data_IF_691163494235
#
_entry.id   IF_691163494235
#
_cell.length_a   1.000
_cell.length_b   1.000
_cell.length_c   1.000
_cell.angle_alpha   90.00
_cell.angle_beta   90.00
_cell.angle_gamma   90.00
#
_symmetry.space_group_name_H-M   'P 1'
#
loop_
_entity.id
_entity.type
_entity.pdbx_description
1 polymer ?
#
# COMPACT_ATOMS: atom_id res chain seq x y z
N UNK A 1 -36.03 -4.65 -36.87
CA UNK A 1 -35.98 -5.80 -37.48
C UNK A 1 -34.10 -6.65 -37.67
N UNK A 2 -33.82 -7.74 -37.10
CA UNK A 2 -32.64 -7.79 -37.05
C UNK A 2 -32.71 -9.21 -37.90
N UNK A 3 -31.85 -8.92 -39.10
CA UNK A 3 -32.39 -9.37 -40.86
C UNK A 3 -31.52 -11.28 -40.06
N UNK A 4 -32.92 -12.14 -40.04
CA UNK A 4 -31.95 -13.39 -39.68
C UNK A 4 -31.21 -14.15 -40.83
N UNK A 5 -30.47 -14.19 -40.93
CA UNK A 5 -29.38 -15.00 -42.23
C UNK A 5 -29.58 -16.15 -42.06
N UNK A 6 -30.30 -16.89 -43.33
CA UNK A 6 -30.59 -18.37 -42.76
C UNK A 6 -29.36 -18.93 -42.86
N UNK A 7 -29.03 -19.83 -42.25
CA UNK A 7 -28.39 -20.81 -41.25
C UNK A 7 -28.60 -22.00 -42.05
N UNK A 8 -27.87 -22.24 -43.20
CA UNK A 8 -27.18 -23.61 -43.79
C UNK A 8 -26.82 -24.73 -43.13
N UNK A 9 -27.21 -25.86 -42.87
CA UNK A 9 -27.03 -26.88 -42.60
C UNK A 9 -25.51 -27.88 -43.66
N UNK A 10 -25.20 -28.66 -43.54
CA UNK A 10 -23.94 -29.26 -43.90
C UNK A 10 -24.33 -30.34 -45.21
N UNK A 11 -25.63 -30.78 -44.47
CA UNK A 11 -26.30 -31.89 -44.93
C UNK A 11 -27.06 -31.41 -45.70
N UNK A 12 -28.02 -32.38 -46.72
CA UNK A 12 -29.23 -31.85 -47.40
C UNK A 12 -30.48 -32.59 -46.13
N UNK A 13 -31.15 -31.59 -45.89
CA UNK A 13 -32.29 -32.31 -44.91
C UNK A 13 -32.22 -31.87 -43.40
N UNK A 14 -30.86 -30.93 -43.23
CA UNK A 14 -30.71 -30.54 -41.63
C UNK A 14 -31.52 -29.40 -41.55
N UNK A 15 -32.37 -30.13 -40.66
CA UNK A 15 -33.50 -29.21 -40.16
C UNK A 15 -33.03 -28.47 -38.25
N UNK A 16 -32.58 -27.54 -38.92
CA UNK A 16 -32.32 -26.10 -37.33
C UNK A 16 -33.38 -25.57 -36.77
N UNK A 17 -33.68 -26.13 -35.71
CA UNK A 17 -34.20 -25.51 -34.79
C UNK A 17 -33.72 -24.22 -33.91
N UNK A 18 -34.37 -23.29 -34.30
CA UNK A 18 -34.27 -22.32 -33.13
C UNK A 18 -34.48 -22.51 -31.84
N UNK A 19 -33.30 -23.05 -31.05
CA UNK A 19 -33.84 -23.35 -29.32
C UNK A 19 -34.01 -22.06 -28.68
N UNK A 20 -35.09 -21.65 -28.66
CA UNK A 20 -35.05 -20.32 -27.31
C UNK A 20 -34.88 -20.79 -26.27
N UNK A 21 -33.17 -20.39 -25.46
CA UNK A 21 -32.79 -20.99 -24.45
C UNK A 21 -33.52 -19.88 -23.40
N UNK A 22 -33.55 -20.50 -22.09
CA UNK A 22 -34.56 -20.08 -20.91
C UNK A 22 -33.62 -18.75 -20.74
N UNK A 23 -32.13 -19.06 -20.56
CA UNK A 23 -31.50 -17.96 -20.26
C UNK A 23 -31.42 -16.46 -20.82
N UNK A 24 -31.97 -16.70 -22.05
CA UNK A 24 -31.35 -15.22 -23.02
C UNK A 24 -32.03 -13.69 -22.38
N UNK A 25 -33.39 -14.28 -21.01
CA UNK A 25 -33.43 -12.91 -20.53
C UNK A 25 -32.99 -12.11 -20.07
N UNK A 26 -31.95 -13.07 -19.61
CA UNK A 26 -30.40 -12.17 -18.40
C UNK A 26 -29.67 -12.16 -19.18
N UNK A 27 -29.11 -12.99 -19.83
CA UNK A 27 -27.81 -13.10 -20.57
C UNK A 27 -27.95 -13.03 -22.24
N UNK A 28 -26.95 -11.97 -23.02
CA UNK A 28 -26.41 -11.58 -23.95
C UNK A 28 -25.27 -12.67 -24.84
N UNK A 29 -25.44 -13.66 -25.93
CA UNK A 29 -24.74 -14.24 -26.24
C UNK A 29 -23.68 -13.66 -26.77
N UNK A 30 -22.45 -13.31 -27.31
CA UNK A 30 -21.25 -12.80 -27.36
C UNK A 30 -20.62 -13.46 -28.41
N UNK A 31 -20.75 -14.75 -28.61
CA UNK A 31 -19.99 -15.69 -29.17
C UNK A 31 -19.93 -17.72 -28.38
N UNK A 32 -18.80 -18.47 -29.01
CA UNK A 32 -18.77 -19.51 -28.82
C UNK A 32 -18.65 -19.32 -27.42
N UNK A 33 -19.05 -19.92 -26.57
CA UNK A 33 -19.13 -20.17 -24.70
C UNK A 33 -18.96 -18.53 -24.23
N UNK A 34 -19.20 -17.59 -25.00
CA UNK A 34 -19.01 -15.97 -24.38
C UNK A 34 -20.68 -15.95 -23.78
N UNK A 35 -21.12 -15.55 -22.84
CA UNK A 35 -22.43 -15.21 -21.88
C UNK A 35 -21.65 -14.08 -21.52
N UNK A 36 -22.08 -12.70 -21.93
CA UNK A 36 -22.46 -11.67 -20.82
C UNK A 36 -24.12 -11.21 -20.45
N UNK A 37 -24.14 -10.46 -19.34
CA UNK A 37 -25.07 -10.64 -18.49
C UNK A 37 -25.50 -9.47 -18.78
N UNK A 38 -26.99 -8.96 -18.98
CA UNK A 38 -27.87 -7.85 -19.30
C UNK A 38 -27.72 -7.03 -17.64
N UNK A 39 -27.98 -6.18 -17.97
CA UNK A 39 -27.95 -5.29 -16.58
C UNK A 39 -29.81 -5.36 -16.13
N UNK A 40 -30.40 -6.03 -16.81
CA UNK A 40 -31.68 -6.81 -16.13
C UNK A 40 -31.95 -7.91 -15.02
N UNK A 41 -29.97 -8.73 -15.60
CA UNK A 41 -29.84 -9.71 -14.56
C UNK A 41 -29.19 -9.29 -13.09
N UNK A 42 -28.89 -7.58 -13.22
CA UNK A 42 -28.09 -7.11 -12.15
C UNK A 42 -29.07 -6.54 -11.69
N UNK A 43 -30.06 -6.17 -11.57
CA UNK A 43 -31.28 -5.79 -10.90
C UNK A 43 -31.79 -5.96 -9.70
N UNK A 44 -31.93 -5.46 -8.43
CA UNK A 44 -32.43 -6.20 -7.13
C UNK A 44 -33.34 -5.91 -7.44
N UNK A 45 -34.06 -7.28 -6.98
CA UNK A 45 -35.64 -7.80 -6.88
C UNK A 45 -36.57 -7.82 -5.40
N UNK A 46 -35.51 -7.80 -4.29
CA UNK A 46 -36.11 -8.20 -3.06
C UNK A 46 -35.55 -6.36 -2.54
N UNK A 47 -36.50 -5.89 -1.46
CA UNK A 47 -36.39 -4.74 -0.77
C UNK A 47 -34.58 -5.27 0.19
N UNK A 48 -34.73 -6.17 0.50
CA UNK A 48 -33.49 -6.84 0.96
C UNK A 48 -32.12 -6.82 0.27
N UNK A 49 -32.06 -7.01 -1.10
CA UNK A 49 -31.53 -7.33 -2.24
C UNK A 49 -31.03 -5.82 -2.42
N UNK A 50 -31.76 -4.66 -2.26
CA UNK A 50 -31.73 -3.59 -2.75
C UNK A 50 -30.83 -2.55 -1.71
N UNK A 51 -31.20 -2.90 -0.46
CA UNK A 51 -30.68 -2.72 0.97
C UNK A 51 -28.91 -2.66 1.06
N UNK A 52 -29.03 -4.41 1.02
CA UNK A 52 -27.77 -5.16 0.41
C UNK A 52 -27.02 -4.36 -0.17
N UNK A 53 -27.52 -4.35 -1.38
CA UNK A 53 -26.43 -3.72 -3.04
C UNK A 53 -26.07 -2.20 -2.58
N UNK A 54 -26.88 -1.21 -2.12
CA UNK A 54 -26.55 0.33 -1.71
C UNK A 54 -25.45 -0.04 -0.42
N UNK A 55 -25.60 -0.49 0.77
CA UNK A 55 -24.53 -1.35 1.60
C UNK A 55 -22.91 -1.47 0.94
N UNK A 56 -23.74 -2.67 0.01
CA UNK A 56 -22.23 -3.16 -0.77
C UNK A 56 -22.09 -1.96 -1.54
N UNK A 57 -22.69 -1.31 -2.48
CA UNK A 57 -22.17 -0.08 -3.52
C UNK A 57 -21.34 0.86 -2.39
N UNK A 58 -22.19 1.12 -1.28
CA UNK A 58 -20.97 2.25 -0.27
C UNK A 58 -19.72 1.52 0.53
N UNK A 59 -19.74 0.25 0.86
CA UNK A 59 -18.66 -0.40 0.84
C UNK A 59 -17.61 -1.02 -0.14
N UNK A 60 -17.63 -1.11 -1.27
CA UNK A 60 -16.92 -1.71 -2.45
C UNK A 60 -17.00 -0.39 -3.57
N UNK A 61 -17.88 0.56 -3.37
CA UNK A 61 -17.82 0.82 -5.00
C UNK A 61 -18.71 0.38 -5.94
N UNK A 62 -18.50 1.01 -7.48
CA UNK A 62 -19.09 0.30 -8.69
C UNK A 62 -18.23 -0.60 -8.83
N UNK A 63 -19.19 -1.62 -9.21
CA UNK A 63 -17.99 -2.78 -10.01
C UNK A 63 -17.71 -2.29 -11.67
N UNK A 64 -16.34 -2.36 -11.33
CA UNK A 64 -15.67 -2.22 -13.22
C UNK A 64 -15.64 -3.22 -13.54
N UNK A 65 -16.17 -3.07 -15.22
CA UNK A 65 -16.40 -3.95 -15.98
C UNK A 65 -14.44 -4.28 -16.26
N UNK A 66 -14.47 -5.63 -16.83
CA UNK A 66 -13.02 -6.73 -17.27
C UNK A 66 -12.57 -5.57 -18.44
N UNK A 67 -13.28 -5.25 -19.08
CA UNK A 67 -12.66 -4.02 -20.20
C UNK A 67 -12.19 -3.09 -19.75
N UNK A 68 -12.64 -2.38 -19.01
CA UNK A 68 -12.02 -1.14 -18.20
C UNK A 68 -10.77 -1.59 -17.17
N UNK A 69 -10.63 -2.52 -16.77
CA UNK A 69 -9.65 -2.96 -15.53
C UNK A 69 -8.44 -2.56 -16.57
N UNK A 70 -8.23 -3.51 -17.50
CA UNK A 70 -6.94 -3.09 -18.26
C UNK A 70 -6.36 -1.91 -19.10
N UNK A 71 -7.42 -1.09 -19.07
CA UNK A 71 -7.06 0.74 -19.38
C UNK A 71 -7.58 1.37 -18.60
N UNK A 72 -7.89 1.66 -17.46
CA UNK A 72 -7.41 2.11 -16.04
C UNK A 72 -6.16 2.43 -15.46
N UNK A 73 -5.58 3.77 -16.17
CA UNK A 73 -4.37 4.19 -15.91
C UNK A 73 -3.89 5.16 -14.90
N UNK A 74 -3.86 4.95 -13.40
CA UNK A 74 -4.00 6.37 -12.64
C UNK A 74 -2.67 7.12 -12.94
N UNK A 75 -3.36 8.58 -12.90
CA UNK A 75 -2.85 10.09 -13.54
C UNK A 75 -1.21 10.02 -12.73
N UNK A 76 0.12 10.26 -12.69
CA UNK A 76 1.07 10.33 -11.79
C UNK A 76 1.14 11.35 -10.76
N UNK A 77 0.04 12.02 -10.32
CA UNK A 77 -0.28 12.33 -9.16
C UNK A 77 -1.05 11.92 -8.61
N UNK A 78 -1.46 10.86 -8.51
CA UNK A 78 -2.57 9.88 -8.06
C UNK A 78 -1.90 8.87 -7.42
N UNK A 79 -1.27 8.10 -8.50
CA UNK A 79 -0.07 7.65 -8.46
C UNK A 79 0.65 7.17 -7.05
N UNK A 80 1.40 8.21 -7.14
CA UNK A 80 2.21 9.05 -5.91
C UNK A 80 1.82 8.59 -4.76
N UNK A 81 0.55 9.51 -4.58
CA UNK A 81 0.05 9.12 -2.67
C UNK A 81 -0.54 7.43 -2.50
N UNK A 82 -0.93 6.78 -3.61
CA UNK A 82 -1.18 5.37 -3.81
C UNK A 82 0.03 4.56 -3.57
N UNK A 83 1.08 4.59 -4.26
CA UNK A 83 2.45 3.53 -4.43
C UNK A 83 3.05 4.10 -3.60
N UNK A 84 3.43 5.76 -2.97
CA UNK A 84 4.23 5.97 -2.09
C UNK A 84 4.15 6.25 -0.97
N UNK A 85 2.90 6.00 -0.34
CA UNK A 85 2.60 6.49 1.32
C UNK A 85 2.75 5.33 2.16
N UNK A 86 3.51 4.03 2.32
CA UNK A 86 3.98 3.10 2.31
C UNK A 86 5.86 2.96 2.52
N UNK A 87 6.05 3.61 1.52
CA UNK A 87 7.33 4.51 1.99
C UNK A 87 7.69 5.27 2.78
N UNK A 88 6.87 6.58 2.75
CA UNK A 88 6.97 7.85 3.22
C UNK A 88 7.08 7.74 4.75
N UNK A 89 5.58 6.71 4.95
CA UNK A 89 5.69 6.63 6.42
C UNK A 89 6.96 5.89 7.00
N UNK A 90 7.15 4.78 6.04
CA UNK A 90 8.29 4.03 6.86
C UNK A 90 9.56 4.67 7.15
N UNK A 91 10.26 5.51 6.01
CA UNK A 91 10.95 6.55 6.53
C UNK A 91 11.20 7.42 7.83
N UNK A 92 9.73 7.64 8.05
CA UNK A 92 9.17 8.53 8.84
C UNK A 92 9.52 7.61 10.57
N UNK A 93 9.07 6.87 10.66
CA UNK A 93 8.93 5.93 11.56
C UNK A 93 10.07 5.48 11.73
N UNK A 94 10.77 4.48 10.70
CA UNK A 94 11.92 4.04 10.82
C UNK A 94 12.80 4.62 11.38
N UNK A 95 13.37 6.08 10.88
CA UNK A 95 14.21 6.65 12.29
C UNK A 95 13.71 7.20 13.61
N UNK A 96 12.12 6.72 13.56
CA UNK A 96 12.08 7.18 15.49
C UNK A 96 12.14 5.71 16.16
N UNK A 97 12.01 4.44 15.54
CA UNK A 97 12.16 3.41 15.74
C UNK A 97 14.15 3.00 16.08
N UNK A 98 14.85 3.58 14.95
CA UNK A 98 16.33 3.78 15.31
C UNK A 98 17.01 4.32 16.49
N UNK A 99 16.29 5.56 16.74
CA UNK A 99 16.22 6.28 18.34
C UNK A 99 16.14 5.48 19.02
N UNK A 100 14.47 5.25 19.43
CA UNK A 100 13.96 4.68 20.42
C UNK A 100 15.17 3.72 20.60
N UNK A 101 15.25 2.36 20.12
CA UNK A 101 16.82 1.28 20.44
C UNK A 101 17.74 1.83 20.86
N UNK A 102 18.65 3.19 20.29
CA UNK A 102 19.67 3.60 20.59
C UNK A 102 19.02 4.28 21.83
N UNK A 103 18.43 5.11 22.04
CA UNK A 103 17.88 5.67 23.44
C UNK A 103 18.11 4.48 24.96
N UNK A 104 18.06 3.30 24.72
CA UNK A 104 18.07 2.12 25.79
C UNK A 104 19.69 2.11 26.53
N UNK A 105 20.76 2.59 25.49
CA UNK A 105 22.19 2.84 25.57
C UNK A 105 22.26 4.28 26.52
N UNK A 106 21.21 4.99 26.57
CA UNK A 106 21.35 6.54 26.91
C UNK A 106 21.55 7.73 26.17
N UNK A 107 21.92 8.67 25.70
CA UNK A 107 22.24 10.11 25.13
C UNK A 107 23.00 9.88 24.50
N UNK A 108 24.76 9.25 24.88
CA UNK A 108 25.77 9.16 24.06
C UNK A 108 25.25 8.21 22.78
N UNK A 109 24.10 7.36 22.36
CA UNK A 109 24.41 6.92 21.86
C UNK A 109 23.62 7.40 20.34
N UNK A 110 23.35 8.36 20.47
CA UNK A 110 23.06 8.81 19.30
C UNK A 110 23.23 9.90 18.60
N UNK A 111 24.89 9.70 18.84
CA UNK A 111 26.02 9.96 17.80
C UNK A 111 26.00 9.26 16.65
N UNK A 112 25.21 7.63 17.00
CA UNK A 112 24.90 7.12 15.61
C UNK A 112 24.03 6.99 15.29
N UNK A 113 23.07 7.91 15.64
CA UNK A 113 22.08 8.09 14.23
C UNK A 113 22.37 8.46 13.07
N UNK A 114 22.95 9.28 13.17
CA UNK A 114 23.67 10.22 11.88
C UNK A 114 23.92 8.87 10.66
N UNK A 115 25.05 8.22 11.41
CA UNK A 115 26.07 7.45 10.71
C UNK A 115 25.00 6.22 9.96
N UNK A 116 24.40 5.66 10.83
CA UNK A 116 22.98 4.81 10.40
C UNK A 116 22.37 4.93 9.91
N UNK A 117 21.90 6.71 9.95
CA UNK A 117 20.62 6.62 8.54
C UNK A 117 21.73 6.70 7.20
N UNK A 118 23.01 7.24 7.78
CA UNK A 118 23.51 7.53 6.05
C UNK A 118 23.62 6.00 5.40
N UNK A 119 23.85 4.74 6.20
CA UNK A 119 24.14 3.89 5.91
C UNK A 119 22.69 3.39 5.24
N UNK A 120 21.73 3.18 5.82
CA UNK A 120 20.22 3.06 5.15
C UNK A 120 19.93 3.76 4.50
N UNK A 121 20.14 5.02 3.96
CA UNK A 121 20.02 5.84 3.01
C UNK A 121 20.41 5.23 1.79
N UNK A 122 21.98 4.92 1.87
CA UNK A 122 23.03 4.20 0.75
C UNK A 122 21.79 2.94 0.45
N UNK A 123 21.59 2.10 1.52
CA UNK A 123 21.27 0.97 1.05
C UNK A 123 19.70 1.23 0.17
N UNK A 124 18.72 2.43 0.75
CA UNK A 124 17.70 2.43 -0.05
C UNK A 124 18.07 2.67 -1.64
N UNK A 125 18.84 3.62 -1.69
CA UNK A 125 19.45 4.20 -3.40
C UNK A 125 19.74 2.96 -3.83
N UNK A 126 20.63 2.12 -3.23
CA UNK A 126 21.16 0.46 -4.44
C UNK A 126 19.99 -0.08 -4.86
N UNK A 127 18.47 -0.36 -3.51
CA UNK A 127 17.65 -1.23 -3.48
C UNK A 127 16.66 -0.55 -4.70
N UNK A 128 16.82 1.10 -4.91
CA UNK A 128 16.21 1.90 -5.72
C UNK A 128 16.61 1.67 -7.48
N UNK A 129 17.37 1.93 -7.32
CA UNK A 129 17.96 1.05 -8.64
C UNK A 129 18.32 -0.07 -9.03
N UNK A 130 18.59 -0.93 -8.61
CA UNK A 130 17.78 -2.12 -8.44
C UNK A 130 16.39 -2.62 -9.21
N UNK A 131 15.53 -1.71 -8.61
CA UNK A 131 14.15 -1.77 -8.70
C UNK A 131 13.96 -1.32 -10.24
N UNK A 132 14.50 -0.27 -10.07
CA UNK A 132 14.44 0.39 -11.95
C UNK A 132 14.98 -0.54 -12.75
N UNK A 133 15.93 -1.16 -12.55
CA UNK A 133 16.34 -2.04 -13.76
C UNK A 133 15.36 -3.23 -13.68
N UNK A 134 14.88 -3.98 -12.74
CA UNK A 134 13.67 -4.95 -12.55
C UNK A 134 12.21 -4.64 -12.87
N UNK A 135 12.10 -3.29 -13.20
CA UNK A 135 10.70 -2.97 -14.03
C UNK A 135 10.99 -3.06 -15.30
N UNK A 136 11.94 -2.54 -15.87
CA UNK A 136 12.02 -2.52 -17.01
C UNK A 136 12.48 -3.84 -18.03
N UNK A 137 13.07 -4.97 -17.09
CA UNK A 137 12.76 -6.41 -17.71
C UNK A 137 11.50 -7.06 -17.23
N UNK A 138 10.96 -7.05 -16.13
CA UNK A 138 9.49 -7.19 -16.12
C UNK A 138 8.45 -6.00 -15.98
N UNK A 139 7.98 -5.83 -17.47
CA UNK A 139 6.58 -4.66 -17.13
C UNK A 139 5.27 -4.52 -17.13
N UNK A 140 5.27 -6.24 -16.38
CA UNK A 140 3.69 -6.47 -16.41
C UNK A 140 3.89 -6.49 -14.77
N UNK A 141 4.83 -6.30 -14.31
CA UNK A 141 5.10 -6.22 -12.65
C UNK A 141 6.66 -6.88 -12.10
N UNK A 142 7.38 -6.08 -11.52
CA UNK A 142 8.55 -6.39 -11.04
C UNK A 142 8.81 -6.91 -9.71
N UNK A 143 7.79 -7.45 -9.13
CA UNK A 143 8.29 -7.40 -7.72
C UNK A 143 8.93 -8.78 -7.22
N UNK A 144 9.55 -9.18 -6.33
CA UNK A 144 10.42 -10.33 -5.62
C UNK A 144 9.83 -11.39 -5.88
N UNK A 145 7.94 -11.28 -5.92
CA UNK A 145 7.56 -13.04 -6.22
C UNK A 145 7.57 -13.29 -8.05
N UNK A 146 7.87 -12.63 -9.01
CA UNK A 146 7.53 -12.25 -10.41
C UNK A 146 8.60 -12.89 -10.55
N UNK A 147 9.73 -11.76 -10.12
CA UNK A 147 11.39 -12.11 -10.41
C UNK A 147 12.00 -13.25 -9.98
N UNK A 148 11.54 -13.76 -8.95
CA UNK A 148 11.95 -15.15 -8.30
C UNK A 148 11.14 -16.66 -8.58
N UNK A 149 9.91 -16.28 -8.88
CA UNK A 149 9.27 -17.40 -9.66
C UNK A 149 10.01 -17.55 -11.23
N UNK A 150 10.05 -16.46 -12.03
CA UNK A 150 10.61 -16.40 -13.23
C UNK A 150 12.03 -16.66 -13.57
N UNK A 151 13.16 -16.67 -12.33
CA UNK A 151 14.47 -17.00 -12.35
C UNK A 151 14.84 -18.16 -11.85
N UNK A 152 14.39 -18.38 -10.83
CA UNK A 152 14.72 -19.64 -9.14
C UNK A 152 12.97 -20.32 -9.30
N UNK A 153 12.17 -20.35 -9.95
CA UNK A 153 10.94 -21.92 -9.96
C UNK A 153 10.08 -21.17 -8.69
N UNK A 154 9.26 -22.35 -8.66
CA UNK A 154 7.79 -21.83 -8.15
C UNK A 154 8.31 -21.64 -7.05
N UNK A 155 8.94 -22.97 -6.15
CA UNK A 155 9.05 -22.66 -4.64
C UNK A 155 9.88 -21.47 -3.98
N UNK A 156 10.48 -21.02 -4.96
CA UNK A 156 11.33 -19.35 -5.07
C UNK A 156 10.09 -18.49 -4.68
N UNK A 157 9.50 -18.65 -5.65
CA UNK A 157 8.58 -17.51 -5.62
C UNK A 157 7.03 -17.59 -4.69
N UNK A 158 6.33 -18.71 -4.35
CA UNK A 158 6.22 -19.35 -3.29
C UNK A 158 6.43 -18.76 -1.89
N UNK A 159 7.80 -18.65 -1.85
CA UNK A 159 8.57 -18.63 -0.40
C UNK A 159 8.55 -16.87 -0.45
N UNK A 160 8.75 -16.06 -1.64
CA UNK A 160 8.97 -14.99 -1.57
C UNK A 160 7.81 -14.17 -1.66
N UNK A 161 6.07 -14.92 -2.11
CA UNK A 161 5.09 -14.57 -1.83
C UNK A 161 4.70 -14.55 -0.55
N UNK A 162 5.00 -15.65 0.17
CA UNK A 162 4.87 -15.60 1.31
C UNK A 162 5.49 -14.79 2.50
N UNK A 163 6.54 -14.45 2.04
CA UNK A 163 7.26 -13.50 2.84
C UNK A 163 6.66 -11.90 2.85
N UNK A 164 6.59 -11.81 1.66
CA UNK A 164 5.54 -10.21 1.36
C UNK A 164 3.90 -10.14 1.90
N UNK A 165 3.11 -11.44 2.00
CA UNK A 165 2.57 -11.27 2.83
C UNK A 165 2.59 -10.77 4.42
N UNK A 166 3.56 -11.68 4.87
CA UNK A 166 3.87 -11.50 6.39
C UNK A 166 4.55 -9.79 6.30
N UNK A 167 5.25 -9.19 5.34
CA UNK A 167 5.21 -8.10 5.58
C UNK A 167 4.57 -7.08 5.41
N UNK A 168 3.70 -7.33 4.42
CA UNK A 168 2.55 -5.97 4.69
C UNK A 168 1.75 -5.91 5.78
N UNK A 169 1.48 -7.29 6.34
CA UNK A 169 0.51 -7.35 7.45
C UNK A 169 1.35 -6.70 8.23
N UNK A 170 2.58 -7.13 8.80
CA UNK A 170 3.40 -5.92 9.88
C UNK A 170 3.59 -4.54 9.56
N UNK A 171 3.81 -4.55 8.33
CA UNK A 171 3.86 -2.94 7.59
C UNK A 171 2.47 -2.03 7.87
N UNK A 172 1.81 -2.92 7.76
CA UNK A 172 0.39 -1.95 8.03
C UNK A 172 -0.05 -2.00 9.72
N UNK A 173 0.60 -2.84 10.54
CA UNK A 173 0.20 -2.58 11.86
C UNK A 173 1.42 -2.05 12.45
N UNK A 174 2.34 -1.40 11.76
CA UNK A 174 3.28 -0.58 12.75
C UNK A 174 3.06 0.44 12.05
N UNK A 175 2.96 0.74 10.76
CA UNK A 175 2.33 2.13 10.60
C UNK A 175 1.25 2.79 10.79
N UNK A 176 0.24 2.31 11.56
CA UNK A 176 -1.13 2.50 11.71
C UNK A 176 -0.58 2.62 13.74
N UNK A 177 0.12 1.96 14.09
CA UNK A 177 0.59 1.59 15.45
C UNK A 177 1.29 3.30 15.53
N UNK A 178 2.18 3.66 15.01
CA UNK A 178 3.13 4.47 14.84
C UNK A 178 2.56 5.77 14.74
N UNK A 179 1.67 6.35 13.63
CA UNK A 179 0.51 6.93 13.45
C UNK A 179 -0.66 7.70 14.75
N UNK A 180 -0.79 6.09 15.25
CA UNK A 180 -2.08 6.65 16.81
C UNK A 180 -1.00 7.33 17.70
N UNK A 181 0.27 6.40 17.58
CA UNK A 181 1.65 7.20 19.14
C UNK A 181 1.84 8.68 18.35
N UNK A 182 2.14 8.87 17.80
CA UNK A 182 1.72 10.40 17.30
C UNK A 182 1.21 10.94 17.54
N UNK A 183 -0.36 10.84 17.21
CA UNK A 183 -1.75 11.35 17.36
C UNK A 183 -1.93 11.32 19.32
N UNK A 184 -1.85 10.62 19.57
CA UNK A 184 -1.85 10.84 21.41
C UNK A 184 -0.32 11.68 21.90
N UNK A 185 0.48 11.32 21.27
CA UNK A 185 1.61 12.19 21.55
C UNK A 185 1.22 13.77 21.60
N UNK A 186 0.64 13.95 20.97
CA UNK A 186 -0.07 15.77 20.55
C UNK A 186 -1.06 15.65 21.35
N UNK A 187 -2.44 14.76 22.30
CA UNK A 187 -3.29 14.61 22.23
C UNK A 187 -3.41 13.57 23.40
N UNK A 188 -2.87 13.67 24.78
CA UNK A 188 -2.28 12.83 25.82
C UNK A 188 -3.99 12.29 25.95
N UNK A 189 -4.83 12.88 26.38
CA UNK A 189 -6.28 12.59 26.48
C UNK A 189 -6.70 11.20 25.69
N UNK A 190 -6.16 10.96 24.69
CA UNK A 190 -6.67 10.05 23.38
C UNK A 190 -5.65 8.63 24.04
N UNK A 191 -4.79 8.76 24.53
CA UNK A 191 -4.07 7.50 25.20
C UNK A 191 -4.85 6.10 25.43
N UNK A 192 -6.01 6.23 26.64
CA UNK A 192 -6.76 4.96 26.98
C UNK A 192 -7.16 4.28 26.14
N UNK A 193 -7.65 4.55 24.46
CA UNK A 193 -8.25 4.21 23.31
C UNK A 193 -7.12 4.30 22.25
N UNK A 194 -5.91 3.77 22.74
CA UNK A 194 -5.25 3.23 21.81
C UNK A 194 -5.19 2.34 20.77
N UNK A 195 -5.73 1.19 21.35
CA UNK A 195 -6.14 -0.03 20.54
C UNK A 195 -7.89 0.13 19.74
N UNK A 196 -8.54 0.97 20.09
CA UNK A 196 -9.66 1.09 19.53
C UNK A 196 -9.38 2.32 18.11
N UNK A 197 -8.76 3.28 18.27
CA UNK A 197 -8.37 3.85 17.30
C UNK A 197 -7.36 3.53 16.49
N UNK A 198 -6.33 2.41 16.63
CA UNK A 198 -5.94 1.70 16.06
C UNK A 198 -6.99 0.57 14.92
N UNK A 199 -7.57 -0.22 15.95
CA UNK A 199 -8.47 -0.65 14.74
C UNK A 199 -9.75 -0.10 13.89
N UNK A 200 -9.75 1.31 14.19
CA UNK A 200 -10.71 1.97 13.63
C UNK A 200 -10.02 2.68 12.48
N UNK A 201 -9.21 2.93 12.37
CA UNK A 201 -8.03 3.08 11.64
C UNK A 201 -7.67 2.26 10.59
N UNK A 202 -7.47 0.86 11.14
CA UNK A 202 -7.58 -0.05 10.03
C UNK A 202 -8.78 -0.52 9.36
N UNK A 203 -9.96 -0.49 10.30
CA UNK A 203 -10.73 -0.33 9.55
C UNK A 203 -11.39 0.49 8.21
N UNK A 204 -11.05 1.75 8.47
CA UNK A 204 -11.01 2.72 7.70
C UNK A 204 -10.39 3.21 6.87
N UNK A 205 -9.32 2.42 6.75
CA UNK A 205 -8.21 2.44 5.46
C UNK A 205 -8.68 1.18 4.55
N UNK A 206 -9.31 0.06 5.36
CA UNK A 206 -9.22 -0.82 4.46
C UNK A 206 -10.90 -0.49 3.63
N UNK A 207 -12.23 -0.40 4.50
CA UNK A 207 -13.30 0.05 3.61
C UNK A 207 -12.67 1.18 2.72
N UNK A 208 -12.05 2.52 2.68
CA UNK A 208 -11.35 2.76 1.46
C UNK A 208 -10.37 2.50 0.62
N UNK A 209 -10.01 1.41 0.91
CA UNK A 209 -9.27 0.68 0.21
C UNK A 209 -10.02 -0.41 -1.05
N UNK A 210 -11.06 -0.80 -0.20
CA UNK A 210 -11.94 -1.86 -1.02
C UNK A 210 -12.98 -1.02 -2.14
N UNK A 211 -13.07 0.41 -1.83
CA UNK A 211 -13.50 1.50 -3.33
C UNK A 211 -12.60 1.36 -4.82
N UNK A 212 -11.83 0.94 -4.69
CA UNK A 212 -10.65 0.83 -5.43
C UNK A 212 -10.12 1.73 -5.40
N UNK A 213 -8.71 1.51 -6.66
CA UNK A 213 -7.69 2.37 -6.44
C UNK A 213 -7.55 4.26 -6.93
N UNK A 214 -8.99 3.86 -7.26
CA UNK A 214 -9.19 5.44 -8.25
C UNK A 214 -9.79 6.09 -6.74
N UNK A 215 -10.59 5.85 -6.27
CA UNK A 215 -11.41 6.69 -5.19
C UNK A 215 -10.37 6.43 -4.48
N UNK A 216 -9.92 5.74 -3.70
CA UNK A 216 -8.70 5.58 -2.34
C UNK A 216 -7.27 6.63 -2.47
N UNK A 217 -6.97 6.69 -4.53
CA UNK A 217 -6.10 7.50 -4.66
C UNK A 217 -6.37 9.14 -4.52
N UNK A 218 -7.47 9.20 -4.92
CA UNK A 218 -7.76 11.14 -4.78
C UNK A 218 -8.19 11.13 -3.22
N UNK A 219 -8.55 10.53 -2.24
CA UNK A 219 -8.93 10.78 -1.03
C UNK A 219 -7.13 10.52 0.05
N UNK A 220 -6.33 9.84 -0.58
CA UNK A 220 -4.89 9.60 -0.03
C UNK A 220 -3.78 10.92 -0.28
N UNK A 221 -4.54 11.82 -1.25
CA UNK A 221 -3.50 12.43 -2.01
C UNK A 221 -3.38 13.70 -1.19
N UNK A 222 -4.26 14.38 -0.04
CA UNK A 222 -4.07 15.16 0.01
C UNK A 222 -3.69 15.26 1.62
N UNK A 223 -3.45 14.06 2.61
CA UNK A 223 -2.85 14.03 3.33
C UNK A 223 -1.19 13.54 2.87
N UNK A 224 -1.31 12.63 1.80
CA UNK A 224 -0.02 12.73 1.37
C UNK A 224 0.92 13.51 0.77
N UNK A 225 0.22 14.75 0.19
CA UNK A 225 0.89 15.51 0.06
C UNK A 225 0.88 17.27 0.97
N UNK A 226 0.09 16.55 2.43
CA UNK A 226 0.21 17.53 3.42
C UNK A 226 1.87 17.34 3.78
N UNK A 227 1.82 15.65 4.21
CA UNK A 227 3.12 15.49 4.61
C UNK A 227 4.06 15.90 4.01
N UNK A 228 4.33 15.50 3.00
CA UNK A 228 5.25 16.06 1.87
C UNK A 228 5.58 17.20 2.11
N UNK A 229 5.03 17.98 1.85
CA UNK A 229 4.78 19.66 2.37
C UNK A 229 5.28 19.94 3.36
N UNK A 230 4.80 19.51 4.95
CA UNK A 230 5.29 19.82 5.88
C UNK A 230 7.01 19.37 6.25
N UNK A 231 6.78 17.97 6.04
CA UNK A 231 8.26 17.64 5.79
C UNK A 231 9.13 18.51 5.02
N UNK A 232 9.23 18.60 4.08
CA UNK A 232 10.41 20.06 2.97
C UNK A 232 10.14 21.38 4.06
N UNK A 233 9.17 21.75 4.50
CA UNK A 233 9.01 23.06 5.35
C UNK A 233 9.96 23.17 6.99
N UNK A 234 9.64 21.63 7.70
CA UNK A 234 10.61 21.40 8.85
C UNK A 234 12.01 21.34 8.07
N UNK A 235 12.21 20.88 7.17
CA UNK A 235 13.80 20.18 6.95
C UNK A 235 14.25 21.92 6.43
N UNK A 236 13.66 22.23 5.87
CA UNK A 236 14.09 23.87 4.90
C UNK A 236 14.28 24.43 6.31
N UNK A 237 13.55 24.88 7.42
CA UNK A 237 13.86 24.98 8.64
C UNK A 237 15.04 25.00 9.71
N UNK A 238 15.27 23.45 9.43
CA UNK A 238 16.21 23.12 10.04
C UNK A 238 17.70 23.31 9.25
N UNK A 239 17.42 22.99 7.80
CA UNK A 239 18.84 23.53 6.96
C UNK A 239 19.37 24.70 7.65
N UNK A 240 17.79 25.76 7.73
CA UNK A 240 18.38 27.02 7.61
C UNK A 240 18.77 27.45 9.03
N UNK A 241 18.28 27.03 10.35
CA UNK A 241 19.28 27.13 11.51
C UNK A 241 20.46 26.75 11.61
N UNK A 242 20.36 25.24 10.77
CA UNK A 242 21.79 24.67 11.07
C UNK A 242 23.06 25.49 10.50
N UNK A 243 22.78 26.05 9.48
CA UNK A 243 23.77 27.13 8.40
C UNK A 243 23.85 28.65 9.27
N UNK A 244 22.90 28.97 9.73
CA UNK A 244 22.80 30.30 10.49
C UNK A 244 23.35 30.48 12.12
N UNK A 245 23.64 28.90 12.36
CA UNK A 245 23.96 28.49 14.04
C UNK A 245 23.11 29.03 15.00
N UNK A 246 21.70 29.42 14.57
CA UNK A 246 20.45 28.76 16.03
C UNK A 246 20.03 28.29 16.25
N UNK A 247 20.83 26.87 15.67
CA UNK A 247 20.11 25.36 16.66
C UNK A 247 20.19 25.63 18.01
N UNK A 248 18.79 25.60 18.31
CA UNK A 248 18.86 25.37 20.12
C UNK A 248 19.71 23.85 20.49
N UNK A 249 20.65 24.24 21.22
CA UNK A 249 21.32 23.05 22.07
C UNK A 249 20.44 22.24 23.11
N UNK A 250 20.25 21.05 22.52
CA UNK A 250 19.58 20.09 23.58
C UNK A 250 20.32 19.64 25.00
N UNK A 251 20.09 21.08 25.91
CA UNK A 251 20.86 20.73 26.75
C UNK A 251 20.53 19.66 28.03
N UNK A 252 19.42 19.30 27.73
CA UNK A 252 18.76 17.61 28.86
C UNK A 252 18.49 16.78 27.95
N UNK A 253 19.12 16.38 27.32
CA UNK A 253 19.18 14.58 26.44
C UNK A 253 18.86 13.81 27.49
N UNK A 254 19.60 13.75 29.28
CA UNK A 254 19.39 12.91 29.75
C UNK A 254 18.26 12.62 30.39
N UNK A 255 17.38 13.67 30.70
CA UNK A 255 16.03 13.32 31.49
C UNK A 255 14.81 12.62 29.88
N UNK A 256 14.99 12.83 28.15
CA UNK A 256 14.46 11.77 27.05
C UNK A 256 14.69 10.08 27.23
N UNK A 257 16.06 10.07 28.46
CA UNK A 257 16.84 8.56 27.95
C UNK A 257 16.19 8.09 29.12
N UNK A 258 16.23 8.40 30.79
CA UNK A 258 16.36 8.00 31.59
C UNK A 258 17.50 7.19 31.93
N UNK A 259 17.28 5.73 33.21
CA UNK A 259 18.96 5.37 33.26
C UNK A 259 18.72 4.24 32.15
N UNK A 260 20.29 4.10 31.26
CA UNK A 260 20.81 3.38 30.55
C UNK A 260 19.80 1.66 31.05
N UNK A 261 19.02 1.03 30.42
CA UNK A 261 18.97 -0.45 30.19
C UNK A 261 19.64 -1.21 29.70
N UNK A 262 20.50 -0.73 28.71
CA UNK A 262 21.57 -1.46 27.82
C UNK A 262 22.72 -0.94 27.64
N UNK A 263 23.31 -2.15 27.41
CA UNK A 263 25.48 -1.79 26.81
C UNK A 263 25.33 -1.29 25.82
N UNK A 264 26.15 -0.25 25.21
CA UNK A 264 26.04 0.40 23.63
C UNK A 264 27.47 -0.54 23.34
N UNK A 265 26.92 -1.88 22.48
CA UNK A 265 27.74 -2.77 21.98
C UNK A 265 27.18 -2.42 20.37
N UNK A 266 27.58 -3.38 19.80
CA UNK A 266 27.63 -4.29 18.60
C UNK A 266 26.45 -4.65 18.17
N UNK A 267 25.49 -5.47 19.13
CA UNK A 267 24.29 -6.15 19.17
C UNK A 267 23.45 -4.77 19.12
N UNK A 268 23.22 -4.38 19.80
CA UNK A 268 22.62 -2.83 20.25
C UNK A 268 22.62 -1.85 18.40
N UNK A 269 23.36 -1.91 18.49
CA UNK A 269 24.14 -1.03 17.31
C UNK A 269 23.50 -1.86 15.83
N UNK A 270 23.77 -3.09 15.61
CA UNK A 270 23.23 -3.70 14.53
C UNK A 270 21.45 -3.60 14.53
N UNK A 271 20.55 -3.92 15.90
CA UNK A 271 19.40 -4.06 16.14
C UNK A 271 19.21 -2.40 16.02
N UNK A 272 19.58 -1.59 16.08
CA UNK A 272 18.97 -0.41 15.88
C UNK A 272 18.99 0.20 14.37
N UNK A 273 20.24 -0.28 14.02
CA UNK A 273 20.56 -0.23 12.36
C UNK A 273 18.92 -1.01 11.48
N UNK A 274 18.78 -2.34 12.18
CA UNK A 274 17.72 -3.45 11.73
C UNK A 274 16.02 -2.65 11.57
N UNK A 275 16.01 -1.75 12.34
CA UNK A 275 15.13 -1.24 12.84
C UNK A 275 14.92 0.13 11.86
N UNK A 276 16.28 1.06 11.84
CA UNK A 276 16.49 1.54 10.67
C UNK A 276 15.69 1.46 9.24
N UNK A 277 16.11 0.21 9.04
CA UNK A 277 16.01 -0.58 7.89
C UNK A 277 14.42 -0.62 7.37
N UNK A 278 13.43 -0.46 8.72
CA UNK A 278 12.24 -0.13 7.99
C UNK A 278 11.51 0.78 7.14
N UNK A 279 12.76 1.54 7.25
CA UNK A 279 12.40 2.43 5.91
C UNK A 279 12.38 2.29 4.52
N UNK A 280 12.77 1.02 4.37
CA UNK A 280 12.64 0.48 2.91
C UNK A 280 11.73 -0.21 2.57
N UNK A 281 10.66 -0.35 3.97
CA UNK A 281 9.39 -0.91 3.39
C UNK A 281 8.49 -0.63 2.38
N UNK A 282 7.88 -0.94 1.83
CA UNK A 282 7.25 -0.34 0.67
C UNK A 282 7.55 0.14 -0.71
N UNK A 283 8.83 -0.22 -0.67
CA UNK A 283 9.60 0.18 -1.79
C UNK A 283 9.49 -0.78 -3.37
N UNK A 284 9.00 -2.31 -3.10
CA UNK A 284 8.32 -3.11 -3.27
C UNK A 284 7.05 -2.75 -3.98
N UNK A 285 6.48 -2.29 -3.11
CA UNK A 285 4.98 -2.17 -3.77
C UNK A 285 4.85 -0.75 -4.64
N UNK A 286 5.79 -0.44 -4.86
CA UNK A 286 6.30 1.20 -6.06
C UNK A 286 6.81 0.21 -7.56
N UNK A 287 7.56 -0.39 -6.93
CA UNK A 287 8.02 -1.07 -7.93
C UNK A 287 6.86 -2.35 -8.63
N UNK A 288 5.86 -2.49 -8.24
CA UNK A 288 4.96 -3.35 -8.67
C UNK A 288 3.50 -2.46 -9.17
N UNK A 289 3.66 -1.32 -8.99
CA UNK A 289 2.60 -0.25 -9.25
C UNK A 289 2.91 0.29 -10.57
#
# INVERSE_FOLDING_TARGET
MAEQRPLHGRKLGDRRVVVDRPHARYFRYLGPGVLEAKLEAQAPRTAYQRRMGTLRGVLFGRPLSSAAELTERLPKWKALPVFSSDVMSSVAYGTGAMMLTLAAAGSDSFKYVLPLSVIVVALLVIVTFSYRQTIRAYPNGGGSYIVAHANLGVLAGLTAAGSLLTDYVLTVAVSVSAGVQALYSAFPVLKPWDVQLIAFSILLVMVVNLRGLRESGTLFASPTYIFIGSMLIMISIGVFRSLTGQLPQVTDVGQLTGVPTASLGLFLLCRAFADGCSAMTGTEAVANG
#
